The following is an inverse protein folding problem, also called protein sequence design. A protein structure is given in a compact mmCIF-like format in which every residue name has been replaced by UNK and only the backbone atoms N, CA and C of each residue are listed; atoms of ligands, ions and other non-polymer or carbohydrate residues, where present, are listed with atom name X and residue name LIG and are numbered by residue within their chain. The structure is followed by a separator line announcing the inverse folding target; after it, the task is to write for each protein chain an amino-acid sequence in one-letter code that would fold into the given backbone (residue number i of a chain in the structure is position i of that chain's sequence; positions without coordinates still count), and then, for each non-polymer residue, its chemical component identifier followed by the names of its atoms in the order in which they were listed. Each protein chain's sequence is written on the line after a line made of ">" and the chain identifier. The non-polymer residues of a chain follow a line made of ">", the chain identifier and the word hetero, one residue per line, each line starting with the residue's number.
data_IF_014926678770
#
_entry.id   IF_014926678770
#
_cell.length_a   1.000
_cell.length_b   1.000
_cell.length_c   1.000
_cell.angle_alpha   90.00
_cell.angle_beta   90.00
_cell.angle_gamma   90.00
#
_symmetry.space_group_name_H-M   'P 1'
#
loop_
_entity.id
_entity.type
_entity.pdbx_description
1 polymer ?
#
# COMPACT_ATOMS: atom_id res chain seq x y z
N UNK A 1 -12.20 2.65 11.74
CA UNK A 1 -13.64 2.41 12.88
C UNK A 1 -14.95 3.55 12.86
N UNK A 2 -14.31 4.85 13.35
CA UNK A 2 -15.07 6.15 13.29
C UNK A 2 -16.01 6.25 12.06
N UNK A 3 -15.48 6.21 10.79
CA UNK A 3 -15.38 6.73 9.11
C UNK A 3 -16.58 5.26 9.36
N UNK A 4 -16.62 4.39 9.81
CA UNK A 4 -17.41 3.42 9.28
C UNK A 4 -18.57 3.54 10.24
N UNK A 5 -18.59 3.56 11.29
CA UNK A 5 -19.45 3.56 12.52
C UNK A 5 -20.33 4.99 11.70
N UNK A 6 -19.90 5.66 11.35
CA UNK A 6 -21.11 6.82 10.73
C UNK A 6 -21.61 6.58 9.80
N UNK A 7 -20.50 5.73 8.76
CA UNK A 7 -21.47 5.19 7.57
C UNK A 7 -21.96 4.75 7.49
N UNK A 8 -22.53 3.86 8.49
CA UNK A 8 -23.81 2.64 8.56
C UNK A 8 -24.34 3.24 10.36
N UNK A 9 -24.65 4.55 10.28
CA UNK A 9 -25.39 5.31 10.88
C UNK A 9 -25.39 5.65 12.58
N UNK A 10 -24.22 5.81 12.98
CA UNK A 10 -24.27 5.87 14.31
C UNK A 10 -23.97 7.70 14.35
N UNK A 11 -25.07 8.26 14.81
CA UNK A 11 -24.53 9.87 14.89
C UNK A 11 -23.80 10.07 15.78
N UNK A 12 -23.28 9.49 16.98
CA UNK A 12 -21.80 9.99 18.05
C UNK A 12 -21.65 8.71 18.68
N UNK A 13 -20.05 8.91 18.59
CA UNK A 13 -19.52 7.72 19.30
C UNK A 13 -18.27 8.24 20.56
N UNK A 14 -18.65 7.64 21.44
CA UNK A 14 -17.61 7.40 22.69
C UNK A 14 -16.72 6.71 22.55
N UNK A 15 -15.79 6.81 22.53
CA UNK A 15 -14.11 5.82 22.51
C UNK A 15 -13.58 5.90 23.86
N UNK A 16 -14.62 5.68 24.85
CA UNK A 16 -14.44 5.25 26.47
C UNK A 16 -12.74 4.15 26.73
N UNK A 17 -12.85 3.13 25.75
CA UNK A 17 -11.82 2.64 26.02
C UNK A 17 -9.80 3.04 25.33
N UNK A 18 -10.71 3.97 24.92
CA UNK A 18 -9.25 4.78 24.31
C UNK A 18 -8.87 5.73 25.33
N UNK A 19 -9.67 6.73 25.74
CA UNK A 19 -9.44 7.59 26.67
C UNK A 19 -9.00 6.63 27.98
N UNK A 20 -9.47 5.44 28.45
CA UNK A 20 -8.64 5.19 29.46
C UNK A 20 -7.36 4.48 29.48
N UNK A 21 -7.44 4.33 27.93
CA UNK A 21 -5.37 3.57 27.63
C UNK A 21 -4.71 5.18 27.84
N UNK A 22 -5.35 6.14 26.85
CA UNK A 22 -4.41 7.74 27.41
C UNK A 22 -4.12 7.84 28.42
N UNK A 23 -5.15 7.71 29.61
CA UNK A 23 -5.00 8.04 30.84
C UNK A 23 -4.14 6.61 31.82
N UNK A 24 -4.12 5.42 31.03
CA UNK A 24 -3.18 4.97 31.99
C UNK A 24 -1.48 5.12 31.07
N UNK A 25 -1.63 5.45 30.18
CA UNK A 25 0.30 5.41 29.51
C UNK A 25 0.75 7.26 30.23
N UNK A 26 -0.34 7.81 30.02
CA UNK A 26 0.24 9.13 31.33
C UNK A 26 0.48 8.73 32.72
N UNK A 27 -0.38 8.34 33.19
CA UNK A 27 -0.25 7.57 34.57
C UNK A 27 1.24 6.59 34.70
N UNK A 28 1.19 5.90 33.65
CA UNK A 28 2.39 5.22 33.62
C UNK A 28 3.95 5.64 32.92
N UNK A 29 3.68 6.89 33.00
CA UNK A 29 4.65 7.75 31.90
C UNK A 29 5.27 7.45 30.70
N UNK A 30 4.66 6.82 29.60
CA UNK A 30 5.05 6.11 28.49
C UNK A 30 4.11 7.13 27.27
N UNK A 31 3.60 8.57 28.04
CA UNK A 31 3.58 9.30 27.45
C UNK A 31 3.67 10.48 27.98
N UNK A 32 4.56 11.48 27.84
CA UNK A 32 4.93 12.70 28.70
C UNK A 32 4.57 13.62 28.08
N UNK A 33 4.85 14.80 28.57
CA UNK A 33 4.33 16.44 28.35
C UNK A 33 2.97 16.49 27.90
N UNK A 34 1.84 15.98 27.98
CA UNK A 34 0.32 16.40 28.54
C UNK A 34 -0.51 15.83 29.27
N UNK A 35 -1.40 16.40 29.77
CA UNK A 35 -2.18 15.66 30.41
C UNK A 35 -3.40 15.06 29.96
N UNK A 36 -4.06 14.42 30.43
CA UNK A 36 -5.14 13.15 30.14
C UNK A 36 -5.88 14.20 28.91
N UNK A 37 -6.69 15.69 29.70
CA UNK A 37 -7.82 16.36 28.76
C UNK A 37 -7.01 16.37 27.22
N UNK A 38 -5.72 16.62 27.60
CA UNK A 38 -4.75 17.03 26.30
C UNK A 38 -4.62 16.40 25.18
N UNK A 39 -4.40 14.64 25.81
CA UNK A 39 -4.32 14.14 25.15
C UNK A 39 -5.58 13.06 24.56
N UNK A 40 -6.93 12.87 25.52
CA UNK A 40 -8.43 12.68 24.58
C UNK A 40 -8.68 14.15 23.66
N UNK A 41 -8.89 15.06 23.77
CA UNK A 41 -8.69 16.47 22.85
C UNK A 41 -7.59 16.44 21.98
N UNK A 42 -6.81 15.52 21.82
CA UNK A 42 -5.90 15.70 20.56
C UNK A 42 -6.29 14.23 19.65
N UNK A 43 -6.73 13.33 20.92
CA UNK A 43 -7.06 12.40 20.02
C UNK A 43 -8.53 12.71 19.37
N UNK A 44 -9.70 12.78 19.74
CA UNK A 44 -10.45 13.65 19.20
C UNK A 44 -10.66 14.43 18.20
N UNK A 45 -9.33 15.36 17.96
CA UNK A 45 -9.14 16.34 16.88
C UNK A 45 -8.38 15.14 16.01
N UNK A 46 -7.58 14.49 16.50
CA UNK A 46 -7.48 12.86 15.11
C UNK A 46 -8.11 12.47 14.56
N UNK A 47 -9.26 11.56 14.82
CA UNK A 47 -10.53 10.70 14.77
C UNK A 47 -11.29 12.15 13.87
N UNK A 48 -11.56 12.87 14.26
CA UNK A 48 -12.32 13.94 13.18
C UNK A 48 -11.76 14.20 12.01
N UNK A 49 -10.56 14.70 12.53
CA UNK A 49 -9.56 14.30 10.98
C UNK A 49 -9.25 13.45 9.98
N UNK A 50 -9.40 12.43 10.53
CA UNK A 50 -9.50 11.17 9.98
C UNK A 50 -10.50 10.83 9.10
N UNK A 51 -11.99 11.00 9.85
CA UNK A 51 -13.33 11.16 9.23
C UNK A 51 -13.30 11.73 8.18
N UNK A 52 -13.16 13.12 8.28
CA UNK A 52 -13.00 14.22 7.21
C UNK A 52 -12.21 13.20 5.79
N UNK A 53 -11.00 13.28 6.24
CA UNK A 53 -9.98 12.38 5.23
C UNK A 53 -10.72 11.53 4.03
N UNK A 54 -10.98 10.76 5.62
CA UNK A 54 -12.35 9.75 4.60
C UNK A 54 -13.36 10.27 3.50
N UNK A 55 -14.07 11.30 3.83
CA UNK A 55 -15.31 11.79 3.11
C UNK A 55 -14.61 12.06 2.11
N UNK A 56 -13.27 12.87 1.96
CA UNK A 56 -12.95 13.62 1.16
C UNK A 56 -12.42 12.64 0.01
N UNK A 57 -12.22 10.97 0.51
CA UNK A 57 -11.86 10.27 -0.74
C UNK A 57 -13.12 9.80 -1.91
N UNK A 58 -13.98 10.31 -1.64
CA UNK A 58 -15.46 10.29 -2.37
C UNK A 58 -15.72 11.59 -2.67
N UNK A 59 -14.75 12.91 -2.60
CA UNK A 59 -15.61 14.00 -2.77
C UNK A 59 -17.03 14.28 -1.84
N UNK A 60 -17.15 13.76 -0.52
CA UNK A 60 -18.18 14.19 0.24
C UNK A 60 -17.54 14.98 1.40
N UNK A 61 -18.51 16.69 1.40
CA UNK A 61 -17.60 17.60 1.97
C UNK A 61 -18.84 17.77 3.11
N UNK A 62 -20.01 16.93 3.65
CA UNK A 62 -21.25 17.32 4.35
C UNK A 62 -21.01 16.05 5.13
N UNK A 63 -20.80 15.82 6.56
CA UNK A 63 -21.02 14.61 7.34
C UNK A 63 -22.52 14.16 7.37
N UNK A 64 -23.84 15.18 7.37
CA UNK A 64 -25.07 14.33 7.03
C UNK A 64 -25.08 14.05 5.66
N UNK A 65 -24.58 14.11 4.84
CA UNK A 65 -24.02 13.18 3.37
C UNK A 65 -23.75 11.65 3.79
N UNK A 66 -22.80 11.91 4.32
CA UNK A 66 -22.03 10.52 4.87
C UNK A 66 -22.71 9.73 5.88
N UNK A 67 -23.43 10.37 6.48
CA UNK A 67 -24.04 9.42 7.94
C UNK A 67 -24.93 8.50 6.94
N UNK A 68 -24.62 7.71 7.19
CA UNK A 68 -25.71 5.88 7.17
C UNK A 68 -25.24 5.96 5.12
N UNK A 69 -24.22 6.53 4.65
CA UNK A 69 -24.39 6.43 3.14
C UNK A 69 -23.78 5.02 2.37
N UNK A 70 -22.99 4.02 3.36
CA UNK A 70 -22.66 2.48 3.23
C UNK A 70 -21.42 3.10 2.06
N UNK A 71 -20.39 3.96 2.68
CA UNK A 71 -19.62 4.37 1.54
C UNK A 71 -18.38 3.42 1.62
N UNK A 72 -18.79 1.83 1.51
CA UNK A 72 -17.41 1.25 1.89
C UNK A 72 -17.77 -0.19 1.06
N UNK A 73 -16.96 -1.02 0.95
CA UNK A 73 -17.34 -2.45 0.24
C UNK A 73 -16.55 -3.47 1.26
N UNK A 74 -17.30 -4.82 1.00
CA UNK A 74 -17.52 -5.69 1.89
C UNK A 74 -16.24 -6.74 1.10
N UNK A 75 -15.87 -7.57 2.00
CA UNK A 75 -14.85 -8.43 1.18
C UNK A 75 -14.67 -9.64 2.46
N UNK A 76 -15.28 -10.57 2.34
CA UNK A 76 -15.13 -11.90 3.04
C UNK A 76 -16.38 -12.50 4.33
N UNK A 77 -17.64 -11.43 3.66
CA UNK A 77 -18.47 -11.98 4.85
C UNK A 77 -19.71 -12.02 3.61
N UNK A 78 -20.44 -13.29 4.49
CA UNK A 78 -21.28 -13.60 3.30
C UNK A 78 -22.91 -12.92 2.92
N UNK A 79 -23.68 -12.95 2.18
CA UNK A 79 -24.59 -12.32 1.44
C UNK A 79 -25.89 -12.00 2.64
N UNK A 80 -26.02 -13.18 3.40
CA UNK A 80 -26.67 -13.24 4.61
C UNK A 80 -26.62 -12.12 5.58
N UNK A 81 -25.35 -12.06 6.11
CA UNK A 81 -24.99 -11.56 6.86
C UNK A 81 -25.02 -9.68 6.36
N UNK A 82 -24.91 -9.23 5.28
CA UNK A 82 -24.80 -8.45 4.34
C UNK A 82 -26.16 -7.96 4.14
N UNK A 83 -27.20 -8.71 3.90
CA UNK A 83 -28.62 -8.71 3.67
C UNK A 83 -29.35 -8.29 4.85
N UNK A 84 -28.98 -8.73 5.88
CA UNK A 84 -29.47 -8.66 7.34
C UNK A 84 -28.80 -7.17 8.04
N UNK A 85 -27.73 -7.15 7.88
CA UNK A 85 -27.07 -5.87 8.76
C UNK A 85 -26.51 -5.21 8.44
N UNK A 86 -26.33 -5.06 6.97
CA UNK A 86 -25.35 -4.17 6.10
C UNK A 86 -26.47 -3.73 4.58
N UNK A 87 -27.53 -3.65 4.69
CA UNK A 87 -28.90 -3.86 3.53
C UNK A 87 -27.74 -2.98 2.99
N UNK A 88 -27.61 -3.21 1.59
CA UNK A 88 -27.11 -2.53 0.15
C UNK A 88 -25.49 -2.50 -0.44
N UNK A 89 -24.84 -2.84 0.83
CA UNK A 89 -23.42 -2.81 0.50
C UNK A 89 -22.70 -3.77 -0.39
N UNK A 90 -21.64 -3.55 -1.03
CA UNK A 90 -21.62 -4.66 -2.46
C UNK A 90 -20.53 -5.38 -1.79
N UNK A 91 -20.90 -6.98 -1.75
CA UNK A 91 -19.87 -7.91 -0.81
C UNK A 91 -19.45 -9.01 -2.13
N UNK A 92 -18.84 -8.69 -3.27
CA UNK A 92 -19.03 -9.46 -4.49
C UNK A 92 -17.71 -10.85 -4.38
N UNK A 93 -17.51 -11.09 -3.19
CA UNK A 93 -16.20 -12.14 -2.06
C UNK A 93 -17.33 -12.60 -1.06
N UNK A 94 -17.54 -13.84 -1.05
CA UNK A 94 -18.75 -14.05 -0.01
C UNK A 94 -17.38 -14.28 1.10
N UNK A 95 -17.56 -14.82 2.30
CA UNK A 95 -16.74 -15.75 3.60
C UNK A 95 -17.20 -15.89 4.42
N UNK A 96 -16.62 -15.68 5.34
CA UNK A 96 -17.99 -15.88 7.11
C UNK A 96 -19.05 -15.06 7.05
N UNK A 97 -19.86 -16.16 7.93
CA UNK A 97 -21.55 -15.83 8.39
C UNK A 97 -21.06 -15.73 9.92
N UNK A 98 -22.27 -15.42 10.87
CA UNK A 98 -22.38 -14.58 11.69
C UNK A 98 -21.85 -15.91 13.15
N UNK A 99 -21.87 -17.47 12.29
CA UNK A 99 -21.56 -17.89 13.76
C UNK A 99 -20.01 -18.27 14.00
N UNK A 100 -19.13 -17.62 12.32
CA UNK A 100 -17.48 -17.83 13.00
C UNK A 100 -17.26 -16.82 13.49
N UNK A 101 -18.14 -15.41 13.00
CA UNK A 101 -17.88 -13.92 13.79
C UNK A 101 -17.76 -14.07 15.12
N UNK A 102 -19.27 -14.96 15.89
CA UNK A 102 -19.16 -14.97 16.96
C UNK A 102 -17.82 -15.53 17.82
N UNK A 103 -17.62 -17.21 16.82
CA UNK A 103 -16.32 -17.44 17.33
C UNK A 103 -15.17 -16.82 17.66
N UNK A 104 -14.91 -15.96 16.74
CA UNK A 104 -13.55 -15.04 17.02
C UNK A 104 -13.72 -14.15 17.81
N UNK A 105 -15.11 -13.90 18.12
CA UNK A 105 -15.12 -12.69 19.05
C UNK A 105 -14.79 -13.51 20.68
N UNK A 106 -15.47 -14.60 20.79
CA UNK A 106 -15.26 -15.42 21.69
C UNK A 106 -13.95 -16.19 22.05
N UNK A 107 -13.24 -16.58 20.73
CA UNK A 107 -11.57 -16.57 21.00
C UNK A 107 -10.93 -16.18 21.65
N UNK A 108 -10.89 -14.29 21.17
CA UNK A 108 -10.51 -13.11 22.16
C UNK A 108 -10.82 -12.86 23.29
N UNK A 109 -12.15 -13.27 23.52
CA UNK A 109 -12.29 -12.84 25.06
C UNK A 109 -12.10 -14.40 25.66
N UNK A 110 -11.56 -15.51 25.26
CA UNK A 110 -10.96 -16.75 26.34
C UNK A 110 -9.89 -16.27 26.36
N UNK A 111 -9.46 -15.93 25.54
CA UNK A 111 -7.71 -15.10 25.54
C UNK A 111 -7.64 -14.10 26.31
N UNK A 112 -8.55 -13.08 26.37
CA UNK A 112 -8.49 -11.98 27.82
C UNK A 112 -8.97 -12.23 29.35
N UNK A 113 -9.54 -13.78 28.97
CA UNK A 113 -10.24 -13.93 30.86
C UNK A 113 -10.17 -15.29 30.72
N UNK A 114 -8.64 -15.76 31.06
CA UNK A 114 -8.45 -17.78 30.94
C UNK A 114 -8.73 -18.05 32.55
N UNK A 115 -9.19 -19.00 32.35
CA UNK A 115 -10.07 -19.51 33.68
C UNK A 115 -8.33 -19.84 34.89
N UNK A 116 -7.36 -19.70 34.29
CA UNK A 116 -6.38 -19.63 35.31
C UNK A 116 -5.29 -19.00 34.67
N UNK A 117 -4.66 -17.31 35.32
CA UNK A 117 -3.73 -16.77 35.61
C UNK A 117 -3.73 -15.71 34.11
N UNK A 118 -3.95 -14.65 34.05
CA UNK A 118 -3.96 -13.55 33.66
C UNK A 118 -2.94 -13.58 32.40
N UNK A 119 -2.46 -13.24 31.12
CA UNK A 119 -1.30 -12.35 30.79
C UNK A 119 -1.79 -11.03 30.33
N UNK A 120 -1.11 -10.38 31.33
CA UNK A 120 -1.84 -9.31 31.28
C UNK A 120 -0.80 -7.82 30.56
N UNK A 121 -0.46 -8.65 29.39
CA UNK A 121 0.45 -7.50 28.17
C UNK A 121 -0.46 -8.30 27.19
N UNK A 122 -0.79 -7.14 26.38
CA UNK A 122 -1.08 -7.66 24.95
C UNK A 122 0.11 -7.98 23.77
N UNK A 123 -0.26 -8.65 23.14
CA UNK A 123 0.11 -9.32 22.03
C UNK A 123 1.30 -7.89 21.26
N UNK A 124 2.67 -8.64 21.42
CA UNK A 124 3.54 -7.39 20.37
C UNK A 124 2.87 -7.44 18.86
N UNK A 125 2.42 -8.04 18.10
CA UNK A 125 1.94 -8.04 16.62
C UNK A 125 2.31 -8.07 15.79
N UNK A 126 2.06 -7.63 14.74
CA UNK A 126 2.92 -7.84 13.41
C UNK A 126 2.03 -7.34 12.04
N UNK A 127 1.11 -6.47 12.50
CA UNK A 127 -0.05 -6.17 11.58
C UNK A 127 0.63 -4.92 10.16
N UNK A 128 1.70 -4.39 11.07
CA UNK A 128 1.97 -3.26 10.29
C UNK A 128 3.34 -3.13 9.77
N UNK A 129 4.00 -4.19 10.49
CA UNK A 129 5.84 -4.72 9.88
C UNK A 129 6.04 -5.68 10.59
N UNK A 130 6.60 -6.62 9.82
CA UNK A 130 6.96 -8.01 10.05
C UNK A 130 7.47 -8.27 11.53
N UNK A 131 7.33 -8.75 11.94
CA UNK A 131 7.81 -9.30 13.59
C UNK A 131 8.06 -10.80 13.64
N UNK A 132 9.01 -11.77 14.20
CA UNK A 132 9.03 -13.10 14.04
C UNK A 132 8.17 -13.22 15.13
N UNK A 133 7.42 -14.72 14.71
CA UNK A 133 6.14 -14.87 15.40
C UNK A 133 5.18 -14.27 15.54
N UNK A 134 5.17 -13.01 14.71
CA UNK A 134 3.72 -11.92 14.05
C UNK A 134 2.95 -12.15 12.90
N UNK A 135 2.20 -11.37 12.34
CA UNK A 135 1.06 -11.92 11.39
C UNK A 135 2.16 -11.96 9.71
N UNK A 136 1.65 -13.06 9.16
CA UNK A 136 2.04 -13.13 7.56
C UNK A 136 2.51 -12.04 6.88
N UNK A 137 3.46 -11.88 6.14
CA UNK A 137 4.33 -10.88 5.45
C UNK A 137 4.62 -11.29 3.93
N UNK A 138 4.16 -10.85 2.91
CA UNK A 138 4.53 -11.45 1.32
C UNK A 138 5.81 -10.92 1.36
N UNK A 139 6.87 -10.00 2.16
CA UNK A 139 8.21 -9.47 2.08
C UNK A 139 8.45 -9.87 3.24
N UNK A 140 9.43 -10.69 3.77
CA UNK A 140 10.44 -10.97 4.97
C UNK A 140 11.47 -11.16 4.93
N UNK A 141 12.14 -11.36 5.74
CA UNK A 141 14.07 -11.24 6.05
C UNK A 141 14.07 -12.60 4.63
N UNK A 142 13.55 -14.18 4.69
CA UNK A 142 14.28 -14.92 3.75
C UNK A 142 13.97 -14.29 2.17
N UNK A 143 12.43 -14.06 2.42
CA UNK A 143 12.53 -14.14 0.71
C UNK A 143 12.95 -12.80 0.03
N UNK A 144 13.44 -11.97 0.93
CA UNK A 144 14.25 -10.21 1.07
C UNK A 144 15.51 -11.21 0.63
N UNK A 145 16.23 -11.58 1.58
CA UNK A 145 17.58 -12.45 0.98
C UNK A 145 17.88 -13.30 -0.21
N UNK A 146 16.85 -14.21 -0.18
CA UNK A 146 16.59 -14.92 -1.34
C UNK A 146 16.78 -14.10 -3.06
N UNK A 147 15.98 -13.51 -2.90
CA UNK A 147 16.07 -12.18 -4.29
C UNK A 147 16.97 -11.96 -4.60
N UNK A 148 17.66 -10.94 -3.64
CA UNK A 148 19.40 -10.79 -3.31
C UNK A 148 19.97 -11.53 -3.64
N UNK A 149 20.57 -12.60 -3.11
CA UNK A 149 21.48 -13.40 -3.66
C UNK A 149 21.38 -13.84 -4.87
N UNK A 150 19.56 -13.99 -5.31
CA UNK A 150 19.62 -14.88 -7.09
C UNK A 150 20.48 -13.32 -7.79
N UNK A 151 19.93 -12.60 -7.81
CA UNK A 151 19.99 -11.51 -8.54
C UNK A 151 21.70 -10.93 -8.53
N UNK A 152 22.20 -10.94 -7.21
CA UNK A 152 23.53 -10.65 -7.27
C UNK A 152 24.57 -11.75 -7.70
N UNK A 153 24.03 -12.91 -7.70
CA UNK A 153 24.87 -14.48 -8.11
C UNK A 153 24.29 -14.50 -9.57
N UNK A 154 23.15 -14.61 -10.23
CA UNK A 154 22.87 -14.61 -11.70
C UNK A 154 22.35 -16.32 -10.94
N UNK A 155 22.00 -16.74 -10.09
CA UNK A 155 21.27 -18.17 -9.99
C UNK A 155 20.08 -18.27 -10.12
N UNK A 156 19.70 -18.40 -11.38
CA UNK A 156 18.17 -19.10 -11.49
C UNK A 156 17.99 -20.27 -10.70
N UNK A 157 18.40 -21.25 -9.96
CA UNK A 157 18.32 -21.96 -8.90
C UNK A 157 17.60 -21.44 -7.79
N UNK A 158 18.35 -20.34 -7.29
CA UNK A 158 18.72 -19.47 -6.50
C UNK A 158 16.97 -18.84 -6.52
N UNK A 159 16.74 -18.17 -7.43
CA UNK A 159 15.57 -17.36 -7.93
C UNK A 159 14.10 -18.78 -7.89
N UNK A 160 14.32 -19.80 -8.30
CA UNK A 160 13.48 -20.56 -8.24
C UNK A 160 13.32 -20.75 -6.97
N UNK A 161 13.99 -20.80 -6.21
CA UNK A 161 13.85 -20.77 -4.53
C UNK A 161 13.08 -20.04 -3.92
N UNK A 162 13.40 -18.67 -4.11
CA UNK A 162 12.49 -17.23 -4.06
C UNK A 162 11.36 -17.98 -4.31
N UNK A 163 10.55 -17.85 -5.85
CA UNK A 163 9.46 -17.91 -6.06
C UNK A 163 8.79 -19.07 -5.58
N UNK A 164 9.45 -20.33 -5.25
CA UNK A 164 8.23 -21.36 -4.75
C UNK A 164 8.14 -20.88 -3.42
N UNK A 165 8.85 -20.20 -2.39
CA UNK A 165 9.08 -19.45 -1.00
C UNK A 165 7.42 -18.43 -1.23
N UNK A 166 7.18 -17.61 -2.09
CA UNK A 166 6.52 -16.25 -2.38
C UNK A 166 5.05 -17.53 -2.35
N UNK A 167 5.17 -18.75 -3.89
CA UNK A 167 3.97 -19.40 -4.16
C UNK A 167 3.84 -19.97 -2.72
N UNK A 168 4.03 -20.64 -2.53
CA UNK A 168 3.62 -21.53 -1.14
C UNK A 168 2.78 -20.53 0.03
N UNK A 169 3.81 -19.69 0.50
CA UNK A 169 3.35 -18.49 1.16
C UNK A 169 1.39 -17.73 0.33
N UNK A 170 1.65 -17.75 -0.88
CA UNK A 170 0.31 -17.28 -0.92
C UNK A 170 -0.97 -17.87 -0.38
N UNK A 171 -1.10 -18.91 -0.70
CA UNK A 171 -2.01 -19.83 -0.01
C UNK A 171 -1.74 -19.40 1.63
N UNK A 172 -1.02 -19.46 2.62
CA UNK A 172 -1.09 -19.21 3.66
C UNK A 172 -1.41 -17.34 4.01
N UNK A 173 -0.87 -16.87 3.54
CA UNK A 173 -1.61 -15.17 3.57
C UNK A 173 -3.01 -15.19 3.02
N UNK A 174 -3.49 -16.30 2.61
CA UNK A 174 -4.91 -15.92 2.01
C UNK A 174 -5.15 -14.72 1.21
N UNK A 175 -3.98 -14.55 -0.03
CA UNK A 175 -4.52 -13.35 -1.37
C UNK A 175 -5.24 -14.35 -2.08
N UNK A 176 -6.08 -13.54 -2.99
CA UNK A 176 -6.81 -14.12 -3.78
C UNK A 176 -6.28 -14.98 -4.90
N UNK A 177 -5.56 -14.36 -5.39
CA UNK A 177 -4.75 -15.47 -6.66
C UNK A 177 -4.62 -16.52 -5.54
N UNK A 178 -4.04 -16.81 -4.74
CA UNK A 178 -3.27 -18.35 -4.03
C UNK A 178 -4.31 -19.11 -3.74
N UNK A 179 -5.90 -18.84 -4.29
CA UNK A 179 -7.03 -19.75 -4.17
C UNK A 179 -7.60 -20.18 -5.56
N UNK A 180 -6.52 -19.76 -6.59
CA UNK A 180 -7.00 -19.82 -7.70
C UNK A 180 -6.15 -21.15 -8.08
N UNK A 181 -6.19 -22.04 -8.77
CA UNK A 181 -5.29 -23.16 -10.08
C UNK A 181 -5.21 -22.99 -11.47
N UNK A 182 -3.95 -23.47 -11.87
CA UNK A 182 -4.34 -23.11 -13.08
C UNK A 182 -5.07 -24.80 -13.61
N UNK A 183 -5.74 -24.87 -14.71
CA UNK A 183 -6.65 -26.34 -15.00
C UNK A 183 -5.69 -26.35 -15.90
N UNK A 184 -5.12 -27.94 -15.49
CA UNK A 184 -4.31 -28.62 -16.88
C UNK A 184 -4.90 -28.58 -17.80
N UNK A 185 -3.91 -28.17 -18.63
CA UNK A 185 -3.61 -28.73 -20.00
C UNK A 185 -2.26 -29.97 -21.05
N UNK A 186 -2.60 -29.62 -22.11
CA UNK A 186 -1.45 -30.01 -22.68
C UNK A 186 -0.33 -29.12 -22.87
N UNK A 187 1.04 -29.70 -22.42
CA UNK A 187 2.35 -28.87 -22.45
C UNK A 187 2.70 -29.04 -23.56
N UNK A 188 2.99 -27.61 -24.19
CA UNK A 188 4.40 -27.58 -25.07
C UNK A 188 5.58 -28.00 -25.06
N UNK A 189 6.00 -27.93 -25.81
CA UNK A 189 7.89 -27.88 -26.12
C UNK A 189 8.25 -26.37 -25.62
N UNK A 190 9.26 -25.68 -24.29
CA UNK A 190 10.00 -24.45 -24.43
C UNK A 190 10.31 -23.49 -25.52
N UNK A 191 10.58 -24.44 -26.38
CA UNK A 191 11.10 -23.65 -27.83
C UNK A 191 9.64 -23.29 -28.93
N UNK A 192 8.54 -23.89 -28.38
CA UNK A 192 7.22 -23.37 -28.84
C UNK A 192 7.05 -21.67 -27.99
N UNK A 193 7.02 -21.51 -26.78
CA UNK A 193 7.19 -20.83 -26.23
C UNK A 193 7.98 -19.35 -26.79
N UNK A 194 7.26 -17.94 -26.75
CA UNK A 194 7.31 -17.05 -27.19
C UNK A 194 8.86 -16.16 -26.28
N UNK A 195 9.73 -15.94 -26.74
CA UNK A 195 10.91 -15.36 -26.80
C UNK A 195 11.12 -14.82 -25.66
N UNK A 196 11.96 -14.63 -24.83
CA UNK A 196 12.05 -13.34 -23.40
C UNK A 196 12.07 -12.41 -23.80
N UNK A 197 12.84 -11.68 -25.00
CA UNK A 197 12.61 -10.41 -25.21
C UNK A 197 11.05 -9.76 -25.72
N UNK A 198 10.43 -11.01 -26.38
CA UNK A 198 8.91 -10.66 -25.89
C UNK A 198 7.98 -9.99 -24.80
N UNK A 199 8.52 -11.03 -24.07
CA UNK A 199 7.97 -11.47 -22.56
C UNK A 199 8.56 -10.09 -21.91
N UNK A 200 9.51 -9.57 -21.68
CA UNK A 200 10.01 -8.70 -21.14
C UNK A 200 9.81 -6.96 -21.90
N UNK A 201 9.52 -7.08 -22.88
CA UNK A 201 8.57 -5.74 -23.54
C UNK A 201 6.97 -5.61 -22.71
N UNK A 202 6.48 -6.52 -21.98
CA UNK A 202 5.42 -5.95 -21.20
C UNK A 202 5.46 -6.02 -20.26
N UNK A 203 7.13 -5.55 -19.42
CA UNK A 203 6.93 -5.38 -18.21
C UNK A 203 7.71 -4.07 -18.06
N UNK A 204 6.77 -3.48 -16.87
CA UNK A 204 6.73 -1.29 -16.76
C UNK A 204 7.49 -2.28 -15.13
N UNK A 205 8.50 -1.38 -14.57
CA UNK A 205 8.37 -0.65 -13.27
C UNK A 205 7.84 -0.05 -12.80
N UNK A 206 7.32 0.14 -11.78
CA UNK A 206 6.19 0.82 -11.10
C UNK A 206 6.51 1.96 -11.09
N UNK A 207 5.65 2.66 -11.15
CA UNK A 207 5.76 4.52 -11.13
C UNK A 207 6.01 5.18 -9.92
N UNK A 208 7.54 5.40 -9.26
CA UNK A 208 7.77 5.49 -8.04
C UNK A 208 8.99 6.98 -8.58
N UNK A 209 8.24 8.29 -7.81
CA UNK A 209 8.74 9.50 -7.61
C UNK A 209 10.42 9.98 -7.55
N UNK A 210 11.20 10.37 -8.53
CA UNK A 210 12.38 11.33 -8.21
C UNK A 210 11.66 12.00 -6.74
N UNK A 211 12.66 11.56 -5.81
CA UNK A 211 12.63 12.12 -4.20
C UNK A 211 11.82 10.90 -3.22
N UNK A 212 10.96 10.21 -3.57
CA UNK A 212 10.37 9.24 -3.04
C UNK A 212 11.80 7.89 -2.83
N UNK A 213 12.47 7.57 -3.91
CA UNK A 213 13.55 7.49 -4.22
C UNK A 213 15.25 8.40 -4.74
N UNK A 214 16.04 7.75 -4.48
CA UNK A 214 16.96 8.47 -4.80
C UNK A 214 17.50 8.54 -6.44
N UNK A 215 18.25 9.45 -7.04
CA UNK A 215 18.60 9.79 -8.48
C UNK A 215 19.23 8.50 -8.71
N UNK A 216 20.12 7.70 -8.08
CA UNK A 216 20.96 6.37 -8.51
C UNK A 216 19.45 5.24 -8.75
N UNK A 217 18.90 5.17 -8.14
CA UNK A 217 17.88 4.21 -8.03
C UNK A 217 16.91 4.33 -8.84
N UNK A 218 16.46 5.90 -9.09
CA UNK A 218 15.74 5.75 -10.69
C UNK A 218 16.08 5.72 -11.62
N UNK A 219 17.47 6.14 -11.92
CA UNK A 219 18.12 6.28 -13.20
C UNK A 219 18.69 4.29 -13.23
N UNK A 220 18.90 3.93 -12.30
CA UNK A 220 19.27 2.41 -12.85
C UNK A 220 17.97 1.47 -13.33
N UNK A 221 16.79 2.12 -12.73
CA UNK A 221 15.83 1.43 -13.05
C UNK A 221 15.36 1.43 -14.83
N UNK A 222 15.37 3.18 -15.00
CA UNK A 222 15.36 3.38 -16.21
C UNK A 222 16.34 2.42 -17.48
N UNK A 223 17.67 2.61 -17.17
CA UNK A 223 19.12 1.88 -17.69
C UNK A 223 18.76 0.42 -18.01
N UNK A 224 18.17 -0.79 -17.17
CA UNK A 224 17.65 -1.47 -16.89
C UNK A 224 16.84 -1.99 -17.85
N UNK A 225 15.38 -0.86 -17.90
CA UNK A 225 14.17 -0.94 -18.68
C UNK A 225 14.72 -1.00 -19.95
N UNK A 226 15.50 0.13 -20.17
CA UNK A 226 15.56 0.36 -21.77
C UNK A 226 16.49 -0.44 -22.35
N UNK A 227 17.58 -1.33 -21.61
CA UNK A 227 18.17 -2.11 -21.74
C UNK A 227 17.40 -4.10 -22.83
N UNK A 228 16.50 -3.99 -21.97
CA UNK A 228 15.90 -4.99 -22.10
C UNK A 228 14.52 -5.35 -23.17
N UNK A 229 14.68 -3.60 -23.48
CA UNK A 229 12.90 -2.85 -24.27
C UNK A 229 11.48 -3.19 -23.64
N UNK A 230 12.04 -3.30 -22.47
CA UNK A 230 10.57 -2.65 -21.61
C UNK A 230 10.93 -1.33 -20.78
N UNK A 231 9.51 -0.94 -20.57
CA UNK A 231 9.38 0.41 -19.86
C UNK A 231 9.67 0.85 -18.52
N UNK A 232 10.32 1.80 -18.27
CA UNK A 232 10.22 2.56 -16.65
C UNK A 232 9.39 3.72 -16.63
N UNK A 233 9.14 4.33 -15.62
CA UNK A 233 8.30 5.57 -14.94
C UNK A 233 8.69 6.55 -14.29
N UNK A 234 8.61 7.49 -14.67
CA UNK A 234 9.11 8.67 -13.59
C UNK A 234 8.19 8.77 -12.42
N UNK A 235 7.24 8.25 -12.10
CA UNK A 235 6.55 8.52 -11.04
C UNK A 235 6.17 10.28 -11.10
N UNK A 236 5.55 10.22 -10.01
CA UNK A 236 4.86 12.08 -10.03
C UNK A 236 6.28 13.00 -9.39
N UNK A 237 7.23 12.93 -9.84
CA UNK A 237 8.40 13.88 -9.27
C UNK A 237 8.62 14.35 -10.49
N UNK A 238 8.22 14.74 -12.07
CA UNK A 238 9.65 15.38 -12.67
C UNK A 238 10.36 14.40 -13.22
N UNK A 239 11.12 14.76 -14.21
CA UNK A 239 12.41 13.81 -14.70
C UNK A 239 13.42 14.99 -15.40
N UNK A 240 14.36 14.51 -14.95
CA UNK A 240 16.13 15.91 -15.23
C UNK A 240 15.77 16.03 -16.79
N UNK A 241 16.04 16.97 -17.66
CA UNK A 241 15.75 16.58 -19.29
C UNK A 241 17.45 16.13 -19.53
N UNK A 242 18.63 16.31 -18.79
CA UNK A 242 19.94 15.70 -18.74
C UNK A 242 19.37 14.34 -19.36
N UNK A 243 18.56 13.87 -19.06
CA UNK A 243 18.38 12.24 -18.91
C UNK A 243 17.45 12.18 -20.36
N UNK A 244 17.39 12.77 -21.13
CA UNK A 244 16.60 12.64 -22.18
C UNK A 244 18.00 12.39 -23.45
N UNK A 245 18.96 12.45 -23.15
CA UNK A 245 19.93 12.39 -23.88
C UNK A 245 20.71 11.15 -23.68
N UNK A 246 20.89 9.78 -24.67
CA UNK A 246 21.88 8.97 -24.28
C UNK A 246 23.05 9.38 -23.56
N UNK A 247 23.27 8.04 -22.80
CA UNK A 247 25.11 8.06 -22.59
C UNK A 247 25.82 7.73 -23.62
N UNK A 248 27.43 7.98 -23.53
CA UNK A 248 28.83 7.63 -24.78
C UNK A 248 28.64 6.25 -24.29
N UNK A 249 27.87 5.33 -23.70
CA UNK A 249 28.23 4.06 -23.43
C UNK A 249 26.76 3.12 -24.43
N UNK A 250 25.87 4.13 -24.98
CA UNK A 250 24.57 3.72 -25.31
C UNK A 250 23.70 3.77 -24.43
N UNK A 251 23.87 3.55 -22.98
CA UNK A 251 22.97 3.92 -22.03
C UNK A 251 21.67 4.95 -22.38
N UNK A 252 20.48 5.00 -21.71
CA UNK A 252 19.22 5.79 -22.06
C UNK A 252 18.97 5.71 -20.40
N UNK A 253 18.78 7.15 -19.76
CA UNK A 253 18.08 7.23 -18.28
C UNK A 253 16.76 7.79 -18.64
N UNK A 254 16.66 8.04 -19.73
CA UNK A 254 14.84 8.27 -19.81
C UNK A 254 14.18 7.60 -19.58
N UNK A 255 12.92 7.75 -18.37
CA UNK A 255 11.64 6.86 -18.65
C UNK A 255 10.95 7.13 -19.78
N UNK A 256 10.95 5.45 -19.97
CA UNK A 256 9.40 5.56 -20.99
C UNK A 256 8.86 6.16 -21.05
N UNK A 257 7.91 5.67 -19.60
CA UNK A 257 6.62 6.39 -19.54
C UNK A 257 6.66 7.64 -18.58
N UNK A 258 6.15 8.36 -19.14
CA UNK A 258 5.75 10.23 -18.61
C UNK A 258 4.40 10.31 -17.25
N UNK A 259 4.63 10.36 -16.21
CA UNK A 259 3.67 10.22 -15.66
C UNK A 259 2.79 11.89 -15.27
N UNK A 260 1.49 12.07 -15.64
CA UNK A 260 1.03 13.49 -14.88
C UNK A 260 -0.22 12.89 -13.65
N UNK A 261 0.01 13.34 -12.82
CA UNK A 261 -0.37 13.53 -11.87
C UNK A 261 -0.92 15.06 -10.99
N UNK A 262 -1.70 14.91 -10.43
CA UNK A 262 -2.28 16.36 -9.50
C UNK A 262 -1.54 17.30 -9.28
N UNK A 263 -0.40 16.94 -8.58
CA UNK A 263 0.70 18.39 -8.70
C UNK A 263 1.11 18.83 -9.94
N UNK A 264 1.23 18.02 -10.83
CA UNK A 264 2.25 18.34 -12.05
C UNK A 264 3.72 18.72 -11.45
N UNK A 265 4.57 18.26 -11.04
CA UNK A 265 5.17 18.09 -10.86
C UNK A 265 6.33 17.62 -11.78
N UNK A 266 7.42 18.95 -12.13
CA UNK A 266 8.23 18.78 -13.42
C UNK A 266 7.46 18.47 -15.03
N UNK A 267 6.05 18.62 -15.42
CA UNK A 267 4.99 18.65 -16.01
C UNK A 267 5.50 20.13 -17.01
N UNK A 268 6.53 19.64 -17.91
CA UNK A 268 6.57 20.73 -19.35
C UNK A 268 6.58 19.95 -20.41
N UNK A 269 6.55 20.79 -21.65
CA UNK A 269 6.26 20.73 -22.75
C UNK A 269 7.81 19.85 -23.19
N UNK A 270 8.89 20.11 -22.70
CA UNK A 270 10.01 19.17 -23.18
C UNK A 270 9.67 17.74 -22.65
N UNK A 271 9.42 17.66 -21.17
CA UNK A 271 9.10 16.52 -20.39
C UNK A 271 7.47 15.42 -21.10
N UNK A 272 7.06 16.16 -21.83
CA UNK A 272 5.34 15.59 -22.54
C UNK A 272 5.88 14.68 -23.93
N UNK A 273 6.90 15.76 -24.87
CA UNK A 273 7.43 15.17 -25.94
C UNK A 273 8.58 14.34 -25.92
N UNK A 274 9.11 14.25 -24.74
CA UNK A 274 10.15 13.03 -24.40
C UNK A 274 9.88 11.76 -23.93
N UNK A 275 8.28 11.66 -23.67
CA UNK A 275 7.48 10.83 -23.29
C UNK A 275 7.34 9.22 -24.48
N UNK A 276 7.33 8.08 -24.62
CA UNK A 276 6.78 6.95 -25.03
C UNK A 276 5.28 7.07 -24.93
N UNK A 277 5.09 7.23 -23.72
CA UNK A 277 4.01 6.93 -23.08
C UNK A 277 3.38 7.77 -22.11
N UNK A 278 2.11 8.63 -21.92
CA UNK A 278 2.13 9.35 -20.92
C UNK A 278 1.02 8.63 -20.17
N UNK A 279 1.06 8.62 -18.54
CA UNK A 279 0.01 8.34 -17.64
C UNK A 279 -0.84 9.36 -17.21
N UNK A 280 -2.03 9.09 -17.59
CA UNK A 280 -2.54 10.51 -16.03
C UNK A 280 -2.82 9.41 -14.94
N UNK A 281 -2.34 10.07 -14.24
CA UNK A 281 -2.56 9.58 -12.75
C UNK A 281 -3.83 9.82 -11.81
N UNK A 282 -4.72 8.79 -11.97
CA UNK A 282 -5.71 9.33 -11.06
C UNK A 282 -5.95 9.07 -9.74
N UNK A 283 -5.01 7.51 -8.91
CA UNK A 283 -5.23 7.39 -7.76
C UNK A 283 -3.89 6.09 -7.77
N UNK A 284 -3.97 5.82 -6.77
CA UNK A 284 -2.67 4.64 -6.52
C UNK A 284 -3.51 3.79 -5.24
N UNK A 285 -3.25 2.46 -5.28
CA UNK A 285 -3.60 1.30 -4.29
C UNK A 285 -3.50 1.60 -3.14
N UNK A 286 -1.91 2.32 -2.85
CA UNK A 286 -1.59 2.59 -1.50
C UNK A 286 -2.27 3.65 -0.75
N UNK A 287 -3.00 4.50 -1.52
CA UNK A 287 -3.95 5.26 -1.14
C UNK A 287 -4.59 6.25 -2.35
N UNK A 288 -5.82 5.01 -2.28
CA UNK A 288 -6.65 5.69 -3.51
C UNK A 288 -7.58 7.20 -4.10
N UNK A 289 -7.82 7.41 -2.70
CA UNK A 289 -8.75 8.60 -2.68
C UNK A 289 -7.64 10.11 -1.97
N UNK A 290 -6.18 10.09 -2.31
CA UNK A 290 -5.64 10.87 -1.44
C UNK A 290 -4.12 11.22 -3.27
N UNK A 291 -3.49 12.23 -3.01
CA UNK A 291 -2.54 12.54 -3.92
C UNK A 291 -1.34 12.04 -3.66
N UNK A 292 -0.33 12.26 -3.88
CA UNK A 292 1.42 11.86 -3.77
C UNK A 292 1.80 12.53 -2.23
N UNK A 293 2.60 12.04 -1.98
CA UNK A 293 3.45 12.86 -0.72
C UNK A 293 4.57 12.84 -0.76
N UNK A 294 5.95 13.59 -0.70
CA UNK A 294 7.33 13.96 -0.22
C UNK A 294 6.98 14.31 0.70
N UNK A 295 8.16 13.85 2.37
CA UNK A 295 8.14 14.87 3.03
C UNK A 295 9.23 16.02 2.91
N UNK A 296 9.10 17.78 3.55
CA UNK A 296 9.35 18.59 3.07
C UNK A 296 11.00 18.55 3.53
N UNK A 297 11.54 17.85 4.12
CA UNK A 297 13.28 17.43 4.28
C UNK A 297 13.94 16.24 3.34
N UNK A 298 12.82 16.25 2.71
CA UNK A 298 13.69 15.08 1.26
C UNK A 298 13.31 16.26 0.29
N UNK A 299 13.24 16.95 -0.01
CA UNK A 299 13.02 18.34 -0.83
C UNK A 299 14.19 18.84 -1.09
N UNK A 300 15.21 18.63 -1.36
CA UNK A 300 16.35 18.70 -1.83
C UNK A 300 16.14 19.78 -3.35
N UNK A 301 16.99 20.96 -3.34
CA UNK A 301 17.45 21.49 -3.82
C UNK A 301 16.93 21.35 -5.72
N UNK A 302 18.24 20.02 -5.52
CA UNK A 302 17.62 19.67 -7.25
C UNK A 302 16.35 19.05 -7.33
N UNK A 303 16.00 18.13 -6.35
CA UNK A 303 14.31 17.80 -6.11
C UNK A 303 13.57 18.90 -6.84
N UNK A 304 13.71 20.17 -5.74
CA UNK A 304 12.76 21.21 -5.67
C UNK A 304 12.95 22.20 -7.32
N UNK A 305 13.74 22.36 -8.19
CA UNK A 305 14.33 22.48 -9.23
C UNK A 305 13.81 21.32 -10.68
N UNK A 306 13.78 20.30 -10.27
CA UNK A 306 13.12 19.27 -10.95
C UNK A 306 11.72 19.58 -11.12
N UNK A 307 11.30 19.92 -9.66
CA UNK A 307 9.48 19.69 -9.30
C UNK A 307 8.99 21.24 -9.86
N UNK A 308 9.78 22.34 -9.99
CA UNK A 308 9.56 24.01 -10.43
C UNK A 308 8.67 24.16 -8.58
N UNK A 309 9.51 24.33 -7.12
CA UNK A 309 8.96 23.89 -6.06
C UNK A 309 9.75 24.27 -5.01
N UNK A 310 9.74 24.41 -3.97
CA UNK A 310 10.69 25.29 -3.38
C UNK A 310 11.23 24.58 -2.29
N UNK A 311 12.43 24.51 -2.01
CA UNK A 311 13.17 23.28 -1.37
C UNK A 311 12.60 23.17 0.63
N UNK A 312 12.81 21.78 0.46
CA UNK A 312 12.10 21.98 2.25
C UNK A 312 10.92 22.43 2.73
N UNK A 313 10.00 22.41 1.28
CA UNK A 313 8.53 22.57 1.12
C UNK A 313 8.00 21.02 1.08
#
# INVERSE_FOLDING_TARGET
>A
HFALLIGYGCSAINPYLAFETLDHMIRAGLVTNVDTTLACRNFVKAATKGVIKVMSKMGISAIQSYHGAQVFEVVGLRQDVIDQYFTWTASRIGGIGMETIAQEVLARHRAAFPARGAVHTLDAGGQYQWRAGGEHHLFNPETIHRLQKAVRTGSYATYRSYARLIDEQTTSIGTLRGLLEFVPFESVPLEEVEPIESILRRFKTGAISYGAIGQEAHETLAVAMNRIGGKSNTGEGGENPARYRPEANGDSKASAIKQVASGRFGVTSEYLVNARELQIKMAQGAKPGEGGQLPGSKVYPWIAKTRHTTAGV
#
